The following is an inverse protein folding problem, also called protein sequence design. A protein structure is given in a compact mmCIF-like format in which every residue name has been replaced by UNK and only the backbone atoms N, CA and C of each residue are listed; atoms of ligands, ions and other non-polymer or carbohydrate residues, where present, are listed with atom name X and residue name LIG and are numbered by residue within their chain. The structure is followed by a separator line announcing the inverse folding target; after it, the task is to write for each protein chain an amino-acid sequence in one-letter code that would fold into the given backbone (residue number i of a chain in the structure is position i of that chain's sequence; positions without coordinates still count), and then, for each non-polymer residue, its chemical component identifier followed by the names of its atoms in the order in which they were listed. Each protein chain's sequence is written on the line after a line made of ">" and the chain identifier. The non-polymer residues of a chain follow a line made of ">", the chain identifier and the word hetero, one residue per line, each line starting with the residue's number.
data_IF_945415973430
#
_entry.id   IF_945415973430
#
_cell.length_a   1.000
_cell.length_b   1.000
_cell.length_c   1.000
_cell.angle_alpha   90.00
_cell.angle_beta   90.00
_cell.angle_gamma   90.00
#
_symmetry.space_group_name_H-M   'P 1'
#
loop_
_entity.id
_entity.type
_entity.pdbx_description
1 polymer ?
#
# COMPACT_ATOMS: atom_id res chain seq x y z
N UNK A 1 -45.71 -5.78 6.01
CA UNK A 1 -46.16 -6.20 4.58
C UNK A 1 -45.44 -7.60 4.42
N UNK A 2 -45.88 -8.57 4.88
CA UNK A 2 -45.34 -10.30 5.27
C UNK A 2 -45.76 -9.88 3.04
N UNK A 3 -44.22 -10.48 2.93
CA UNK A 3 -44.12 -10.98 1.13
C UNK A 3 -44.60 -12.57 1.63
N UNK A 4 -45.88 -13.15 1.34
CA UNK A 4 -46.39 -14.23 0.84
C UNK A 4 -45.82 -15.22 0.17
N UNK A 5 -44.88 -16.19 0.98
CA UNK A 5 -44.41 -17.16 0.18
C UNK A 5 -45.03 -18.33 -0.49
N UNK A 6 -46.14 -18.02 -0.51
CA UNK A 6 -47.10 -19.08 -1.21
C UNK A 6 -46.86 -18.39 -2.92
N UNK A 7 -46.73 -17.38 -3.35
CA UNK A 7 -46.95 -16.80 -4.34
C UNK A 7 -45.30 -17.18 -5.22
N UNK A 8 -44.49 -17.54 -4.18
CA UNK A 8 -43.14 -18.44 -4.99
C UNK A 8 -43.71 -19.77 -6.20
N UNK A 9 -43.24 -19.43 -7.45
CA UNK A 9 -43.50 -21.04 -8.00
C UNK A 9 -42.64 -22.18 -7.27
N UNK A 10 -43.64 -23.59 -7.15
CA UNK A 10 -42.70 -24.47 -6.69
C UNK A 10 -41.78 -24.63 -7.13
N UNK A 11 -40.77 -25.32 -6.91
CA UNK A 11 -39.67 -26.03 -7.95
C UNK A 11 -40.77 -26.98 -8.94
N UNK A 12 -40.09 -27.58 -9.95
CA UNK A 12 -40.48 -28.12 -10.95
C UNK A 12 -40.26 -30.05 -10.55
N UNK A 13 -41.85 -30.21 -10.63
CA UNK A 13 -41.98 -31.66 -10.48
C UNK A 13 -40.85 -32.45 -11.24
N UNK A 14 -39.97 -33.23 -10.90
CA UNK A 14 -39.52 -34.07 -11.61
C UNK A 14 -37.56 -33.92 -11.69
N UNK A 15 -37.31 -32.84 -11.09
CA UNK A 15 -36.18 -32.37 -10.82
C UNK A 15 -35.01 -33.79 -10.20
N UNK A 16 -34.48 -34.68 -10.74
CA UNK A 16 -33.64 -35.45 -10.37
C UNK A 16 -32.84 -34.78 -9.17
N UNK A 17 -32.59 -35.33 -8.09
CA UNK A 17 -31.57 -35.37 -7.01
C UNK A 17 -30.67 -35.34 -7.82
N UNK A 18 -29.42 -34.12 -7.90
CA UNK A 18 -27.74 -34.15 -8.09
C UNK A 18 -27.06 -35.43 -8.09
N UNK A 19 -26.36 -36.15 -8.79
CA UNK A 19 -25.49 -37.04 -8.46
C UNK A 19 -25.09 -36.43 -7.56
N UNK A 20 -24.99 -37.55 -6.55
CA UNK A 20 -23.87 -38.02 -5.82
C UNK A 20 -22.19 -37.51 -6.06
N UNK A 21 -22.00 -37.98 -7.48
CA UNK A 21 -21.22 -38.21 -7.90
C UNK A 21 -20.87 -36.59 -8.38
N UNK A 22 -21.62 -36.07 -9.18
CA UNK A 22 -21.67 -34.35 -8.76
C UNK A 22 -21.48 -33.44 -8.22
N UNK A 23 -22.27 -33.33 -6.41
CA UNK A 23 -22.10 -33.30 -5.42
C UNK A 23 -20.42 -33.28 -5.28
N UNK A 24 -19.80 -34.82 -5.46
CA UNK A 24 -18.37 -34.49 -5.24
C UNK A 24 -17.13 -34.09 -5.87
N UNK A 25 -17.59 -34.10 -6.77
CA UNK A 25 -17.08 -32.69 -8.36
C UNK A 25 -17.07 -31.80 -8.07
N UNK A 26 -18.07 -30.92 -7.48
CA UNK A 26 -18.28 -29.51 -7.44
C UNK A 26 -17.41 -29.14 -5.85
N UNK A 27 -17.43 -30.29 -5.01
CA UNK A 27 -16.68 -30.14 -3.77
C UNK A 27 -15.17 -30.09 -3.95
N UNK A 28 -14.82 -31.36 -4.78
CA UNK A 28 -13.35 -31.40 -4.79
C UNK A 28 -13.10 -30.14 -5.67
N UNK A 29 -13.82 -29.50 -7.17
CA UNK A 29 -13.41 -28.26 -7.57
C UNK A 29 -13.70 -26.70 -7.00
N UNK A 30 -14.22 -27.00 -5.89
CA UNK A 30 -14.12 -26.02 -4.76
C UNK A 30 -13.00 -26.28 -4.07
N UNK A 31 -12.77 -26.83 -3.36
CA UNK A 31 -11.55 -27.23 -2.97
C UNK A 31 -10.15 -27.07 -3.10
N UNK A 32 -9.78 -27.35 -4.82
CA UNK A 32 -8.81 -26.96 -5.84
C UNK A 32 -9.20 -25.29 -6.33
N UNK A 33 -9.78 -25.15 -6.16
CA UNK A 33 -9.92 -23.25 -6.14
C UNK A 33 -9.92 -22.71 -5.07
N UNK A 34 -10.02 -22.84 -3.81
CA UNK A 34 -9.92 -22.61 -2.46
C UNK A 34 -8.53 -22.71 -2.31
N UNK A 35 -7.95 -24.22 -3.04
CA UNK A 35 -6.53 -24.13 -2.18
C UNK A 35 -5.17 -23.07 -3.03
N UNK A 36 -5.77 -22.57 -4.34
CA UNK A 36 -5.27 -22.27 -5.86
C UNK A 36 -5.47 -20.65 -4.87
N UNK A 37 -6.51 -20.22 -4.26
CA UNK A 37 -6.25 -18.97 -4.00
C UNK A 37 -5.34 -18.74 -2.58
N UNK A 38 -4.96 -20.05 -1.68
CA UNK A 38 -4.12 -19.62 -0.26
C UNK A 38 -2.46 -19.81 -0.80
N UNK A 39 -2.47 -20.69 -2.04
CA UNK A 39 -1.18 -20.85 -2.94
C UNK A 39 -0.91 -18.86 -3.14
N UNK A 40 -2.00 -18.85 -4.15
CA UNK A 40 -1.66 -17.28 -4.51
C UNK A 40 -1.50 -15.84 -3.52
N UNK A 41 -2.04 -16.00 -2.69
CA UNK A 41 -1.98 -14.92 -1.43
C UNK A 41 -0.62 -15.36 -0.56
N UNK A 42 -0.37 -16.69 -0.80
CA UNK A 42 0.84 -16.91 0.05
C UNK A 42 2.08 -16.34 -0.58
N UNK A 43 1.97 -16.42 -2.26
CA UNK A 43 3.16 -16.14 -3.43
C UNK A 43 3.08 -14.57 -2.93
N UNK A 44 1.66 -13.65 -3.00
CA UNK A 44 2.15 -12.41 -3.19
C UNK A 44 1.88 -12.04 -1.28
N UNK A 45 1.93 -12.28 -0.66
CA UNK A 45 2.45 -11.77 0.97
C UNK A 45 4.19 -11.81 0.40
N UNK A 46 4.82 -13.22 0.44
CA UNK A 46 6.22 -13.42 0.19
C UNK A 46 6.76 -12.51 -0.98
N UNK A 47 6.27 -11.96 -2.02
CA UNK A 47 6.47 -10.74 -3.20
C UNK A 47 6.95 -9.75 -2.29
N UNK A 48 5.79 -9.20 -1.67
CA UNK A 48 5.58 -8.16 -0.52
C UNK A 48 6.37 -7.99 0.39
N UNK A 49 6.98 -9.07 0.97
CA UNK A 49 8.15 -9.12 1.59
C UNK A 49 9.58 -8.89 1.29
N UNK A 50 9.49 -9.18 0.20
CA UNK A 50 10.60 -8.41 -0.84
C UNK A 50 10.65 -7.29 -0.95
N UNK A 51 9.66 -6.61 -1.29
CA UNK A 51 9.97 -5.14 -1.41
C UNK A 51 10.56 -3.97 -0.50
N UNK A 52 10.67 -4.67 0.90
CA UNK A 52 11.39 -3.89 1.34
C UNK A 52 12.69 -3.75 1.90
N UNK A 53 12.98 -2.46 1.36
CA UNK A 53 14.41 -1.98 1.21
C UNK A 53 14.61 -0.66 2.09
N UNK A 54 15.76 -0.72 2.40
CA UNK A 54 16.38 0.27 3.55
C UNK A 54 17.46 1.07 2.44
N UNK A 55 16.97 2.50 2.54
CA UNK A 55 18.30 3.37 2.62
C UNK A 55 19.38 3.18 3.33
N UNK A 56 20.61 2.90 2.50
CA UNK A 56 22.43 2.56 3.62
C UNK A 56 22.58 4.03 3.32
N UNK A 57 22.77 4.69 4.75
CA UNK A 57 23.32 5.48 5.27
C UNK A 57 24.28 6.09 6.27
N UNK A 58 25.73 6.32 6.01
CA UNK A 58 26.53 6.31 6.68
C UNK A 58 27.59 7.45 6.04
N UNK A 59 28.51 7.57 6.81
CA UNK A 59 29.75 9.16 6.82
C UNK A 59 31.11 8.46 7.28
N UNK A 60 31.91 9.29 6.53
CA UNK A 60 33.31 9.53 7.20
C UNK A 60 34.00 10.72 7.16
N UNK A 61 35.21 10.75 7.18
CA UNK A 61 35.84 12.48 7.61
C UNK A 61 35.66 13.30 6.60
N UNK A 62 34.80 12.77 5.16
CA UNK A 62 35.05 13.27 3.92
C UNK A 62 33.37 13.79 4.05
N UNK A 63 32.87 13.13 3.45
CA UNK A 63 31.05 13.02 3.13
C UNK A 63 30.23 12.12 4.13
N UNK A 64 28.70 12.53 3.59
CA UNK A 64 27.99 11.56 3.74
C UNK A 64 27.88 10.09 2.86
N UNK A 65 27.24 9.36 3.13
CA UNK A 65 27.72 7.74 2.05
C UNK A 65 25.99 6.93 1.41
N UNK A 66 24.97 7.48 0.98
CA UNK A 66 23.95 7.16 0.69
C UNK A 66 24.40 5.96 -0.20
N UNK A 67 23.56 4.49 0.00
CA UNK A 67 23.84 3.05 -0.65
C UNK A 67 25.23 3.23 -1.23
N UNK A 68 26.31 3.51 -0.53
CA UNK A 68 27.87 3.00 -0.89
C UNK A 68 28.06 4.16 -1.97
N UNK A 69 27.39 5.39 -2.29
CA UNK A 69 27.74 6.32 -3.00
C UNK A 69 28.11 7.41 -1.76
N UNK A 70 29.73 8.38 -2.25
CA UNK A 70 29.58 9.28 -1.22
C UNK A 70 28.78 10.56 -2.27
N UNK A 71 28.61 11.78 -1.17
CA UNK A 71 27.48 12.75 -1.82
C UNK A 71 27.62 13.81 -0.63
N UNK A 72 27.92 15.03 -1.09
CA UNK A 72 28.23 16.43 -1.00
C UNK A 72 26.35 16.53 -0.68
N UNK A 73 25.77 17.07 0.06
CA UNK A 73 24.41 16.88 -0.17
C UNK A 73 24.42 18.74 0.28
N UNK A 74 23.27 19.49 -0.75
CA UNK A 74 22.91 21.04 -0.61
C UNK A 74 21.66 20.65 -0.17
N UNK A 75 21.44 21.53 0.61
CA UNK A 75 20.18 21.84 1.21
C UNK A 75 19.66 23.53 1.25
N UNK A 76 18.18 23.76 1.00
CA UNK A 76 17.45 24.99 1.40
C UNK A 76 16.70 24.56 2.62
N UNK A 77 17.15 25.79 3.39
CA UNK A 77 15.74 25.77 4.64
C UNK A 77 14.32 26.27 4.26
N UNK A 78 13.49 25.44 4.27
CA UNK A 78 11.82 25.97 4.08
C UNK A 78 11.37 25.56 5.31
N UNK A 79 10.86 26.64 6.07
CA UNK A 79 9.91 26.30 6.61
C UNK A 79 8.52 26.36 6.69
N UNK A 80 7.57 25.61 7.20
CA UNK A 80 6.12 25.26 6.69
C UNK A 80 5.74 26.31 7.36
N UNK A 81 5.81 27.23 8.58
CA UNK A 81 4.77 28.04 8.86
C UNK A 81 4.71 29.19 7.64
N UNK A 82 6.03 29.06 6.86
CA UNK A 82 5.82 30.55 6.20
C UNK A 82 5.19 30.26 4.50
N UNK A 83 5.02 29.21 4.15
CA UNK A 83 4.28 28.42 3.21
C UNK A 83 3.30 27.47 3.10
N UNK A 84 1.93 28.05 2.28
CA UNK A 84 1.02 26.77 2.70
C UNK A 84 1.08 25.87 1.82
N UNK A 85 0.72 24.63 2.42
CA UNK A 85 0.47 22.97 1.70
C UNK A 85 0.22 23.24 0.08
N UNK A 86 -0.73 24.05 -0.35
CA UNK A 86 -0.44 24.42 -1.98
C UNK A 86 0.64 25.02 -2.66
N UNK A 87 1.28 25.47 -1.41
CA UNK A 87 2.80 26.00 -2.21
C UNK A 87 4.42 25.26 -2.12
N UNK A 88 3.89 24.31 -1.21
CA UNK A 88 4.83 23.36 -0.96
C UNK A 88 5.53 22.02 -2.15
N UNK A 89 4.36 21.62 -3.18
CA UNK A 89 5.11 21.31 -5.05
C UNK A 89 5.63 21.89 -5.61
N UNK A 90 5.36 23.50 -5.58
CA UNK A 90 6.56 24.63 -6.10
C UNK A 90 7.66 24.84 -5.33
N UNK A 91 7.92 25.05 -4.24
CA UNK A 91 8.64 25.05 -3.06
C UNK A 91 10.17 24.18 -3.75
N UNK A 92 9.57 22.67 -3.89
CA UNK A 92 9.75 21.73 -3.59
C UNK A 92 10.76 21.64 -5.12
N UNK A 93 10.04 21.94 -6.06
CA UNK A 93 10.21 21.93 -7.74
C UNK A 93 11.27 22.81 -7.86
N UNK A 94 11.42 24.33 -7.75
CA UNK A 94 12.17 25.18 -7.68
C UNK A 94 13.59 24.64 -6.57
N UNK A 95 13.30 24.14 -5.65
CA UNK A 95 14.17 23.54 -4.74
C UNK A 95 15.51 22.64 -5.78
N UNK A 96 14.48 21.57 -6.13
CA UNK A 96 15.21 20.72 -7.40
C UNK A 96 15.90 21.20 -8.95
N UNK A 97 14.92 22.47 -9.12
CA UNK A 97 15.99 23.33 -10.33
C UNK A 97 16.92 23.76 -9.89
N UNK A 98 16.98 24.59 -8.53
CA UNK A 98 18.16 25.28 -8.49
C UNK A 98 19.33 23.79 -7.91
N UNK A 99 18.79 22.82 -8.16
CA UNK A 99 20.17 22.02 -7.83
C UNK A 99 20.61 21.62 -6.15
N UNK A 100 19.29 21.59 -5.80
CA UNK A 100 19.47 21.44 -4.10
C UNK A 100 18.74 20.08 -4.38
N UNK A 101 20.02 19.04 -3.24
CA UNK A 101 19.25 17.57 -2.81
C UNK A 101 18.71 17.27 -1.76
N UNK A 102 18.30 18.29 -1.02
CA UNK A 102 17.66 18.34 0.28
C UNK A 102 16.50 19.53 0.77
N UNK A 103 15.78 19.18 1.34
CA UNK A 103 15.14 20.28 2.21
C UNK A 103 15.35 20.15 3.79
N UNK A 104 15.64 21.58 3.96
CA UNK A 104 16.04 21.32 5.78
C UNK A 104 14.74 22.56 6.40
N UNK A 105 14.01 21.67 7.52
CA UNK A 105 12.87 22.81 8.06
C UNK A 105 12.70 22.38 9.45
N UNK A 106 12.03 22.99 10.32
CA UNK A 106 12.02 23.36 11.54
C UNK A 106 10.78 22.66 11.93
N UNK A 107 10.53 22.03 13.27
CA UNK A 107 9.37 21.88 13.79
C UNK A 107 8.74 22.66 14.65
N UNK A 108 7.85 23.67 14.70
CA UNK A 108 7.43 24.08 15.76
C UNK A 108 6.58 24.41 16.67
N UNK A 109 7.20 23.49 17.52
CA UNK A 109 6.61 22.98 19.13
C UNK A 109 5.67 23.77 19.66
N UNK A 110 5.31 24.91 20.08
CA UNK A 110 4.54 25.84 20.39
C UNK A 110 2.89 25.68 19.79
N UNK A 111 3.67 25.15 18.43
CA UNK A 111 2.13 25.37 17.44
C UNK A 111 1.55 24.13 17.70
N UNK A 112 2.08 23.11 18.02
CA UNK A 112 1.52 21.97 18.11
C UNK A 112 0.88 21.38 19.72
N UNK A 113 1.90 21.91 20.55
CA UNK A 113 1.24 22.00 22.27
C UNK A 113 1.80 23.54 22.33
N UNK A 114 0.55 23.81 22.90
CA UNK A 114 0.62 25.86 23.49
C UNK A 114 1.39 25.19 24.94
N UNK A 115 2.06 25.84 25.70
CA UNK A 115 2.20 25.84 26.88
C UNK A 115 1.23 26.69 27.83
#
# INVERSE_FOLDING_TARGET
>A
MVVDLSLFPLPPKGQKPLDRRYKKNSHFLFKMLLSSWIVILFITSLSLLCLCSATIVAYDSKSIIINGERKIIFSSAIHYPHSTSEMWPDLSNKSKEGGLDAIETYVFWDRYEPV
#
